data_IF_549818840304
#
_entry.id   IF_549818840304
#
_cell.length_a   1.000
_cell.length_b   1.000
_cell.length_c   1.000
_cell.angle_alpha   90.00
_cell.angle_beta   90.00
_cell.angle_gamma   90.00
#
_symmetry.space_group_name_H-M   'P 1'
#
loop_
_entity.id
_entity.type
_entity.pdbx_description
1 polymer ?
#
# COMPACT_ATOMS: atom_id res chain seq x y z
N UNK A 1 3.88 -9.91 -18.41
CA UNK A 1 4.97 -8.84 -17.50
C UNK A 1 4.23 -7.77 -16.73
N UNK A 2 4.36 -7.66 -15.51
CA UNK A 2 3.96 -7.45 -14.48
C UNK A 2 4.54 -5.75 -14.43
N UNK A 3 4.65 -4.49 -15.07
CA UNK A 3 5.26 -4.13 -14.96
C UNK A 3 3.66 -2.85 -14.31
N UNK A 4 3.98 -2.12 -13.03
CA UNK A 4 3.12 -1.20 -13.01
C UNK A 4 2.86 0.11 -13.64
N UNK A 5 2.22 0.42 -14.75
CA UNK A 5 1.92 2.01 -14.93
C UNK A 5 1.36 2.74 -13.95
N UNK A 6 1.52 3.90 -13.93
CA UNK A 6 0.96 4.91 -13.14
C UNK A 6 -0.77 4.65 -13.23
N UNK A 7 -1.41 4.08 -14.06
CA UNK A 7 -2.90 4.18 -14.20
C UNK A 7 -3.53 2.85 -13.32
N UNK A 8 -2.30 2.08 -13.31
CA UNK A 8 -2.41 0.47 -12.76
C UNK A 8 -2.32 0.86 -11.14
N UNK A 9 -0.83 1.09 -11.23
CA UNK A 9 -0.95 1.65 -9.88
C UNK A 9 -1.72 2.35 -8.99
N UNK A 10 -1.93 3.83 -9.57
CA UNK A 10 -3.00 4.72 -8.70
C UNK A 10 -4.07 3.59 -8.47
N UNK A 11 -5.03 3.00 -9.83
CA UNK A 11 -6.18 2.20 -9.59
C UNK A 11 -5.90 1.17 -8.09
N UNK A 12 -5.02 0.65 -8.15
CA UNK A 12 -4.87 -0.04 -7.30
C UNK A 12 -4.77 0.08 -5.65
N UNK A 13 -3.63 0.91 -5.73
CA UNK A 13 -3.39 1.80 -4.53
C UNK A 13 -4.92 2.26 -4.29
N UNK A 14 -5.62 3.16 -4.76
CA UNK A 14 -6.82 3.48 -4.88
C UNK A 14 -7.94 2.94 -3.73
N UNK A 15 -8.00 1.64 -4.67
CA UNK A 15 -8.98 0.64 -3.65
C UNK A 15 -8.37 0.20 -2.69
N UNK A 16 -6.94 0.33 -2.51
CA UNK A 16 -6.17 -0.09 -1.04
C UNK A 16 -6.76 0.72 -0.20
N UNK A 17 -6.55 1.83 -0.28
CA UNK A 17 -6.14 3.34 0.52
C UNK A 17 -8.20 3.14 0.66
N UNK A 18 -8.95 3.18 -0.24
CA UNK A 18 -10.66 3.42 0.38
C UNK A 18 -10.96 2.27 1.45
N UNK A 19 -10.46 1.18 1.13
CA UNK A 19 -10.90 -0.18 2.06
C UNK A 19 -10.21 0.14 3.44
N UNK A 20 -8.95 0.58 3.21
CA UNK A 20 -8.57 0.76 4.89
C UNK A 20 -9.10 1.67 5.34
N UNK A 21 -9.37 3.28 4.72
CA UNK A 21 -10.41 3.82 5.29
C UNK A 21 -11.38 3.79 5.74
N UNK A 22 -12.07 2.70 5.09
CA UNK A 22 -13.37 2.78 5.75
C UNK A 22 -13.49 1.17 6.65
N UNK A 23 -12.25 0.82 7.01
CA UNK A 23 -12.21 -0.07 8.20
C UNK A 23 -11.84 -1.86 8.04
N UNK A 24 -11.65 -1.72 6.63
CA UNK A 24 -11.41 -3.41 5.88
C UNK A 24 -9.83 -3.09 6.01
N UNK A 25 -9.19 -3.55 6.79
CA UNK A 25 -7.72 -3.28 6.86
C UNK A 25 -7.08 -4.81 6.42
N UNK A 26 -8.17 -5.93 6.80
CA UNK A 26 -6.86 -7.42 6.32
C UNK A 26 -7.30 -7.07 4.55
N UNK A 27 -8.29 -6.77 4.10
CA UNK A 27 -8.21 -6.74 2.92
C UNK A 27 -7.56 -5.60 2.05
N UNK A 28 -7.12 -4.81 2.79
CA UNK A 28 -6.55 -3.30 1.97
C UNK A 28 -4.78 -3.54 2.08
N UNK A 29 -4.54 -4.74 3.49
CA UNK A 29 -2.98 -5.30 3.90
C UNK A 29 -3.02 -5.88 2.55
N UNK A 30 -4.09 -7.14 2.33
CA UNK A 30 -3.67 -8.16 1.25
C UNK A 30 -3.74 -7.13 -0.17
N UNK A 31 -4.23 -6.67 -0.70
CA UNK A 31 -3.91 -6.12 -1.50
C UNK A 31 -2.62 -5.00 -1.83
N UNK A 32 -1.99 -4.33 -0.60
CA UNK A 32 -0.38 -4.01 -0.41
C UNK A 32 0.23 -4.39 -1.00
N UNK A 33 0.01 -5.92 -0.11
CA UNK A 33 1.16 -7.16 -0.33
C UNK A 33 1.18 -7.62 -1.57
N UNK A 34 0.17 -7.74 -2.42
CA UNK A 34 0.04 -8.30 -4.00
C UNK A 34 0.46 -7.62 -4.61
N UNK A 35 0.19 -5.97 -4.53
CA UNK A 35 1.20 -5.15 -5.17
C UNK A 35 2.38 -5.09 -5.11
N UNK A 36 3.11 -4.98 -3.72
CA UNK A 36 4.45 -5.04 -3.76
C UNK A 36 5.02 -6.16 -4.28
N UNK A 37 4.39 -7.77 -4.09
CA UNK A 37 5.20 -8.88 -4.72
C UNK A 37 5.09 -8.64 -5.94
N UNK A 38 3.79 -8.11 -6.70
CA UNK A 38 4.01 -8.23 -8.43
C UNK A 38 4.62 -6.89 -9.26
N UNK A 39 5.19 -6.29 -8.10
CA UNK A 39 5.48 -4.63 -8.92
C UNK A 39 7.30 -4.70 -8.27
N UNK A 40 7.48 -3.98 -7.35
CA UNK A 40 8.60 -3.81 -6.98
C UNK A 40 9.39 -4.58 -5.84
N UNK A 41 8.97 -5.42 -5.03
CA UNK A 41 9.19 -6.78 -4.36
C UNK A 41 9.12 -6.34 -2.93
N UNK A 42 9.57 -6.90 -1.98
CA UNK A 42 9.79 -5.95 -0.79
C UNK A 42 11.75 -6.06 -0.42
N UNK A 43 12.03 -6.57 -1.47
CA UNK A 43 13.42 -5.83 -0.99
C UNK A 43 13.96 -4.41 -1.66
N UNK A 44 12.98 -4.21 -2.89
CA UNK A 44 12.73 -3.16 -3.28
C UNK A 44 12.28 -1.91 -2.29
N UNK A 45 11.72 -2.45 -1.67
CA UNK A 45 10.59 -1.37 -0.22
C UNK A 45 11.53 -1.72 0.77
N UNK A 46 12.15 -2.51 0.91
CA UNK A 46 12.85 -2.26 2.08
C UNK A 46 14.04 -1.32 2.38
N UNK A 47 14.72 -1.42 0.67
CA UNK A 47 15.60 -0.24 0.53
C UNK A 47 15.15 1.48 0.38
N UNK A 48 14.11 1.39 -0.12
CA UNK A 48 13.43 2.30 -0.21
C UNK A 48 12.79 2.95 1.59
N UNK A 49 12.55 2.02 2.35
CA UNK A 49 11.99 2.71 3.33
C UNK A 49 13.06 2.90 4.62
N UNK A 50 14.30 2.05 4.40
CA UNK A 50 15.26 1.68 5.02
C UNK A 50 14.24 1.29 6.37
N UNK A 51 13.76 -0.20 6.37
CA UNK A 51 13.20 -1.60 6.78
C UNK A 51 13.82 -2.49 6.62
N UNK A 52 13.53 -3.60 7.75
CA UNK A 52 14.02 -4.84 7.12
C UNK A 52 12.65 -5.30 6.42
N UNK A 53 12.95 -6.23 4.96
CA UNK A 53 12.28 -6.82 4.62
C UNK A 53 11.21 -7.55 4.83
N UNK A 54 11.57 -8.23 6.21
CA UNK A 54 10.87 -9.43 6.88
C UNK A 54 9.75 -8.54 7.33
N UNK A 55 10.71 -7.19 8.33
CA UNK A 55 9.24 -6.86 8.86
C UNK A 55 8.43 -6.04 8.18
N UNK A 56 8.20 -5.21 6.68
CA UNK A 56 7.51 -5.07 6.26
C UNK A 56 6.80 -6.26 5.86
N UNK A 57 7.28 -7.29 5.34
CA UNK A 57 6.33 -8.65 4.83
C UNK A 57 5.16 -9.03 5.92
N UNK A 58 5.44 -8.81 7.08
CA UNK A 58 4.62 -9.14 8.84
C UNK A 58 3.93 -7.72 8.48
N UNK A 59 4.32 -6.94 8.40
CA UNK A 59 3.23 -5.51 8.52
C UNK A 59 1.98 -5.81 7.80
N UNK A 60 2.04 -6.04 6.39
CA UNK A 60 1.13 -6.40 5.71
C UNK A 60 0.89 -7.52 5.42
N UNK A 61 1.16 -8.03 6.66
CA UNK A 61 0.69 -10.05 6.63
C UNK A 61 -0.86 -9.95 7.51
N UNK A 62 -1.32 -11.42 7.33
CA UNK A 62 -2.75 -11.20 7.80
C UNK A 62 -2.81 -10.97 9.45
N UNK A 63 -2.17 -11.20 9.92
CA UNK A 63 -1.50 -11.01 11.45
C UNK A 63 -1.11 -9.65 11.79
N UNK A 64 -0.70 -9.09 10.68
CA UNK A 64 -0.01 -7.32 11.15
C UNK A 64 -0.52 -6.23 11.32
N UNK A 65 -0.12 -5.77 12.21
CA UNK A 65 -0.81 -4.38 12.72
C UNK A 65 0.75 -3.48 12.59
N UNK A 66 0.82 -3.17 11.27
CA UNK A 66 1.70 -1.88 11.18
C UNK A 66 1.28 -0.40 12.16
N UNK A 67 2.20 0.19 12.62
CA UNK A 67 2.10 1.79 13.08
C UNK A 67 1.32 2.67 11.95
N UNK A 68 0.94 3.73 12.42
CA UNK A 68 1.09 4.66 11.53
C UNK A 68 2.03 5.18 10.81
N UNK A 69 3.14 5.25 11.83
CA UNK A 69 4.16 5.59 11.38
C UNK A 69 4.97 4.61 10.21
N UNK A 70 4.44 3.03 10.36
CA UNK A 70 5.34 2.16 9.64
C UNK A 70 4.52 2.17 8.04
N UNK A 71 2.86 2.76 8.17
CA UNK A 71 2.23 2.10 7.11
C UNK A 71 2.25 3.23 6.08
N UNK A 72 2.56 4.78 6.87
CA UNK A 72 2.85 5.48 6.16
C UNK A 72 4.17 5.44 5.43
N UNK A 73 4.74 4.94 5.77
CA UNK A 73 6.16 4.67 5.34
C UNK A 73 6.02 4.27 4.08
N UNK A 74 5.61 3.00 4.30
CA UNK A 74 5.04 2.02 2.86
C UNK A 74 4.73 3.08 1.89
N UNK A 75 3.46 3.63 2.12
CA UNK A 75 2.45 4.56 1.30
C UNK A 75 3.84 5.21 0.36
N UNK A 76 4.46 5.89 1.12
CA UNK A 76 5.13 7.09 0.53
C UNK A 76 6.23 6.51 -0.68
N UNK A 77 6.66 5.54 0.22
CA UNK A 77 8.24 4.85 -0.27
C UNK A 77 6.79 4.17 -1.97
N UNK A 78 5.74 3.89 -2.16
CA UNK A 78 4.87 3.77 -3.46
C UNK A 78 4.68 4.44 -3.85
N UNK A 79 3.84 5.59 -3.38
CA UNK A 79 3.56 6.98 -4.19
C UNK A 79 5.01 7.57 -4.68
N UNK A 80 6.31 7.33 -4.65
CA UNK A 80 6.94 8.12 -4.82
C UNK A 80 7.69 7.43 -6.16
N UNK A 81 7.76 5.97 -5.91
CA UNK A 81 8.18 4.74 -6.70
C UNK A 81 7.67 5.16 -7.76
N UNK A 82 6.39 5.14 -7.98
CA UNK A 82 4.79 4.84 -8.97
C UNK A 82 4.47 6.57 -9.14
N UNK A 83 5.51 7.79 -8.31
CA UNK A 83 5.38 9.31 -9.25
C UNK A 83 4.02 9.37 -9.49
N UNK A 84 3.15 9.22 -8.12
CA UNK A 84 1.53 9.40 -7.98
C UNK A 84 1.45 10.35 -6.41
N UNK A 85 0.26 11.04 -6.36
CA UNK A 85 -0.07 11.36 -5.04
C UNK A 85 -1.36 10.81 -4.79
N UNK A 86 -1.75 10.89 -3.60
CA UNK A 86 -3.06 10.54 -2.89
C UNK A 86 -3.71 12.01 -2.76
N UNK A 87 -4.87 11.49 -2.96
CA UNK A 87 -6.30 12.56 -2.41
C UNK A 87 -7.72 11.89 -1.88
N UNK A 88 -8.00 12.10 -0.89
CA UNK A 88 -9.16 11.57 -0.41
C UNK A 88 -9.88 12.61 -0.01
N UNK A 89 -11.48 12.27 -0.77
CA UNK A 89 -12.51 12.66 -0.63
C UNK A 89 -13.49 11.91 0.34
N UNK A 90 -13.66 12.79 1.38
CA UNK A 90 -15.33 11.84 2.21
C UNK A 90 -16.54 12.27 1.36
N UNK A 91 -17.11 11.22 1.53
CA UNK A 91 -18.10 11.47 0.40
C UNK A 91 -19.42 11.11 1.29
N UNK A 92 -20.79 11.59 0.81
CA UNK A 92 -21.80 11.70 1.91
C UNK A 92 -22.34 9.88 1.51
N UNK A 93 -22.79 9.43 2.42
CA UNK A 93 -23.07 7.80 2.78
C UNK A 93 -24.98 8.00 1.76
N UNK A 94 -24.78 7.36 0.91
CA UNK A 94 -26.53 7.10 0.29
C UNK A 94 -27.00 5.72 1.39
N UNK A 95 -28.48 6.63 1.66
CA UNK A 95 -28.88 5.04 2.27
C UNK A 95 -29.94 5.01 1.76
#
# INVERSE_FOLDING_TARGET
RIQAEPDFASAVLDEALTLLLNGETDTAKLILRDMVNNTIGFETLAQLTNKPGKSLHRMLSNKGNPTINNLTAILKALRQKFNIDFEVRAVQCQS
#
